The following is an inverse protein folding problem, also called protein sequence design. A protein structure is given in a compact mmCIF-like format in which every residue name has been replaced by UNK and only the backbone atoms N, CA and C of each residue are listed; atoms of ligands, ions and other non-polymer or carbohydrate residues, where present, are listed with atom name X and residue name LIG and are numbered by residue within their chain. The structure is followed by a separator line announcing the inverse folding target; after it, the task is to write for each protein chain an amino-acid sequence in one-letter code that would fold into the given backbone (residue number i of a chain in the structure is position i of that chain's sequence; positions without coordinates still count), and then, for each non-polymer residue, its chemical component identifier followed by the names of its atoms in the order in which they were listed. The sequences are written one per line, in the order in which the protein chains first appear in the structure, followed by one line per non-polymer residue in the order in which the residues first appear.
data_IF_979626296812
#
_entry.id   IF_979626296812
#
_cell.length_a   1.000
_cell.length_b   1.000
_cell.length_c   1.000
_cell.angle_alpha   90.00
_cell.angle_beta   90.00
_cell.angle_gamma   90.00
#
_symmetry.space_group_name_H-M   'P 1'
#
loop_
_entity.id
_entity.type
_entity.pdbx_description
1 polymer ?
#
# COMPACT_ATOMS: atom_id res chain seq x y z
N UNK A 1 -19.04 5.67 12.22
CA UNK A 1 -18.88 4.47 12.86
C UNK A 1 -17.95 3.74 12.61
N UNK A 2 -17.46 3.39 13.78
CA UNK A 2 -16.17 2.43 13.69
C UNK A 2 -16.63 0.78 12.99
N UNK A 3 -16.60 0.27 11.86
CA UNK A 3 -16.67 -0.71 11.71
C UNK A 3 -15.65 -1.66 12.27
N UNK A 4 -15.33 -1.86 13.64
CA UNK A 4 -14.53 -3.17 14.13
C UNK A 4 -14.42 -4.32 13.65
N UNK A 5 -13.76 -4.75 12.71
CA UNK A 5 -13.79 -6.25 12.33
C UNK A 5 -13.34 -7.17 13.94
N UNK A 6 -14.26 -7.74 13.86
CA UNK A 6 -13.83 -8.63 15.08
C UNK A 6 -13.44 -10.00 14.92
N UNK A 7 -12.67 -10.15 14.24
CA UNK A 7 -12.03 -11.90 14.28
C UNK A 7 -11.37 -12.24 15.47
N UNK A 8 -12.65 -12.86 16.39
CA UNK A 8 -12.06 -13.51 17.34
C UNK A 8 -11.25 -15.44 17.14
N UNK A 9 -10.63 -15.48 16.94
CA UNK A 9 -9.36 -16.15 16.62
C UNK A 9 -8.05 -16.28 17.66
N UNK A 10 -8.76 -16.82 18.96
CA UNK A 10 -7.55 -17.29 19.53
C UNK A 10 -6.78 -18.46 19.31
N UNK A 11 -5.35 -17.73 18.65
CA UNK A 11 -4.16 -18.31 18.72
C UNK A 11 -3.68 -17.55 19.83
N UNK A 12 -2.87 -18.71 20.58
CA UNK A 12 -1.94 -18.75 21.99
C UNK A 12 -0.75 -18.02 21.08
N UNK A 13 -0.20 -17.07 20.84
CA UNK A 13 1.36 -16.41 19.90
C UNK A 13 1.60 -16.59 21.22
N UNK A 14 3.20 -17.56 21.07
CA UNK A 14 3.91 -17.66 21.94
C UNK A 14 4.81 -16.18 21.68
N UNK A 15 5.61 -15.83 22.72
CA UNK A 15 6.34 -14.82 22.70
C UNK A 15 7.57 -15.26 21.78
N UNK A 16 8.44 -14.33 21.47
CA UNK A 16 9.73 -14.51 20.89
C UNK A 16 10.76 -14.66 21.82
N UNK A 17 10.27 -15.30 22.86
CA UNK A 17 11.27 -15.82 24.25
C UNK A 17 11.32 -17.05 23.67
N UNK A 18 12.96 -17.25 23.53
CA UNK A 18 14.12 -18.28 23.60
C UNK A 18 13.67 -19.44 25.26
N UNK A 19 12.48 -20.06 25.63
CA UNK A 19 12.56 -20.95 26.11
C UNK A 19 12.35 -22.33 25.21
N UNK A 20 13.13 -22.78 25.01
CA UNK A 20 12.75 -24.42 24.95
C UNK A 20 12.36 -24.72 23.11
N UNK A 21 12.56 -24.03 22.11
CA UNK A 21 12.71 -24.59 20.64
C UNK A 21 13.83 -24.78 19.75
N UNK A 22 13.76 -25.92 19.17
CA UNK A 22 14.90 -26.00 18.39
C UNK A 22 15.50 -25.34 17.66
N UNK A 23 16.27 -24.79 17.84
CA UNK A 23 17.69 -23.54 17.40
C UNK A 23 16.61 -22.88 16.15
N UNK A 24 15.83 -22.21 15.94
CA UNK A 24 15.40 -21.12 14.53
C UNK A 24 16.54 -20.58 14.64
N UNK A 25 16.58 -20.74 12.24
CA UNK A 25 17.71 -20.57 12.13
C UNK A 25 18.46 -19.29 12.34
N UNK A 26 19.26 -18.67 12.31
CA UNK A 26 19.78 -17.46 12.77
C UNK A 26 19.53 -16.73 11.57
N UNK A 27 18.93 -15.91 11.25
CA UNK A 27 18.03 -15.08 9.79
C UNK A 27 18.81 -14.09 10.03
N UNK A 28 19.70 -13.40 8.88
CA UNK A 28 20.33 -12.80 9.53
C UNK A 28 19.57 -11.20 8.50
N UNK A 29 18.70 -10.99 9.53
CA UNK A 29 17.35 -10.07 9.03
C UNK A 29 18.17 -8.86 8.72
N UNK A 30 19.16 -7.77 9.50
CA UNK A 30 19.77 -6.96 9.11
C UNK A 30 20.53 -6.66 7.85
N UNK A 31 20.70 -7.72 6.99
CA UNK A 31 21.76 -7.46 5.88
C UNK A 31 20.37 -7.75 4.47
N UNK A 32 19.58 -8.36 5.17
CA UNK A 32 18.49 -9.65 4.04
C UNK A 32 17.44 -8.19 3.90
N UNK A 33 16.82 -7.38 4.87
CA UNK A 33 16.17 -6.34 4.98
C UNK A 33 16.19 -5.02 3.75
N UNK A 34 17.04 -4.75 3.82
CA UNK A 34 17.29 -3.84 3.03
C UNK A 34 17.12 -3.37 1.61
N UNK A 35 16.08 -3.09 1.33
CA UNK A 35 15.22 -2.63 -0.27
C UNK A 35 13.56 -2.35 0.39
N UNK A 36 12.87 -2.54 -0.84
CA UNK A 36 11.58 -2.03 -0.70
C UNK A 36 10.76 -3.07 -0.44
N UNK A 37 9.45 -3.08 0.30
CA UNK A 37 9.16 -4.17 0.49
C UNK A 37 7.63 -3.81 0.66
N UNK A 38 6.41 -4.53 0.14
CA UNK A 38 5.00 -4.16 0.29
C UNK A 38 4.29 -5.41 0.55
N UNK A 39 3.59 -5.44 1.87
CA UNK A 39 2.95 -6.45 2.29
C UNK A 39 1.65 -7.19 0.72
N UNK A 40 1.84 -8.45 1.26
CA UNK A 40 1.24 -9.47 0.29
C UNK A 40 0.09 -9.88 0.57
N UNK A 41 0.17 -10.89 2.11
CA UNK A 41 -0.95 -11.40 2.49
C UNK A 41 -0.90 -10.81 4.21
N UNK A 42 -1.96 -10.97 5.05
CA UNK A 42 -2.06 -10.95 5.96
C UNK A 42 -3.09 -12.28 6.29
N UNK A 43 -2.69 -13.27 7.42
CA UNK A 43 -3.04 -14.65 7.63
C UNK A 43 -4.03 -15.38 6.80
N UNK A 44 -2.45 -15.37 5.68
CA UNK A 44 -2.95 -16.20 4.35
C UNK A 44 -3.99 -15.78 3.32
N UNK A 45 -4.40 -14.21 3.88
CA UNK A 45 -5.22 -13.55 2.55
C UNK A 45 -4.67 -12.39 1.96
N UNK A 46 -5.35 -12.29 0.62
CA UNK A 46 -4.17 -11.42 -0.05
C UNK A 46 -4.48 -9.91 0.94
N UNK A 47 -3.27 -8.86 0.87
CA UNK A 47 -4.05 -7.36 1.65
C UNK A 47 -4.72 -6.79 -0.02
N UNK A 48 -5.66 -6.26 0.16
CA UNK A 48 -6.59 -5.11 -0.56
C UNK A 48 -5.36 -4.15 -0.96
N UNK A 49 -5.58 -3.89 -2.04
CA UNK A 49 -4.37 -3.16 -2.76
C UNK A 49 -4.60 -1.65 -2.47
N UNK A 50 -5.64 -0.78 -1.42
CA UNK A 50 -5.70 0.35 -0.77
C UNK A 50 -5.50 0.29 0.78
N UNK A 51 -4.68 -0.98 0.98
CA UNK A 51 -4.28 -0.97 2.48
C UNK A 51 -2.48 -1.53 2.54
N UNK A 52 -2.35 -1.30 1.39
CA UNK A 52 -1.08 -1.52 0.67
C UNK A 52 -0.22 -0.56 1.47
N UNK A 53 1.04 -0.35 1.42
CA UNK A 53 2.15 0.45 2.13
C UNK A 53 3.52 0.27 1.66
N UNK A 54 4.21 1.27 1.10
CA UNK A 54 6.05 0.64 0.61
C UNK A 54 6.49 0.96 1.63
N UNK A 55 7.59 -0.07 2.19
CA UNK A 55 8.61 0.08 3.30
C UNK A 55 9.59 0.39 2.51
N UNK A 56 10.80 0.80 2.86
CA UNK A 56 11.75 1.47 2.15
C UNK A 56 12.68 1.32 3.29
N UNK A 57 13.75 0.67 3.64
CA UNK A 57 14.75 -0.21 4.52
C UNK A 57 16.08 0.75 3.78
N UNK A 58 16.11 1.63 4.44
CA UNK A 58 17.83 2.50 3.76
C UNK A 58 18.84 2.08 4.39
N UNK A 59 18.91 1.60 6.08
CA UNK A 59 19.64 0.65 6.48
C UNK A 59 18.84 -0.40 7.62
N UNK A 60 19.83 -0.50 8.56
CA UNK A 60 19.01 -1.72 9.79
C UNK A 60 18.84 -0.49 10.98
N UNK A 61 18.86 0.57 10.70
CA UNK A 61 18.15 1.56 12.23
C UNK A 61 17.12 2.39 11.34
N UNK A 62 16.86 2.45 10.00
CA UNK A 62 16.04 3.55 9.55
C UNK A 62 15.36 3.06 8.27
N UNK A 63 13.96 3.21 8.29
CA UNK A 63 13.13 2.99 6.73
C UNK A 63 12.37 4.00 7.03
N UNK A 64 11.40 4.23 6.04
CA UNK A 64 10.35 4.90 5.01
C UNK A 64 9.48 4.56 4.86
N UNK A 65 8.02 4.32 5.14
CA UNK A 65 6.95 3.94 5.02
C UNK A 65 6.03 5.35 4.23
N UNK A 66 5.89 4.76 2.41
CA UNK A 66 5.10 5.44 1.47
C UNK A 66 3.56 5.45 2.20
N UNK A 67 2.76 6.44 2.77
CA UNK A 67 1.48 6.26 3.32
C UNK A 67 0.81 7.50 2.44
N UNK A 68 -1.17 6.82 2.11
CA UNK A 68 -1.88 7.62 1.52
C UNK A 68 -2.98 7.15 2.30
N UNK A 69 -3.21 7.29 3.46
CA UNK A 69 -5.07 7.12 4.20
C UNK A 69 -6.54 7.72 3.55
N UNK A 70 -7.19 7.43 3.47
CA UNK A 70 -8.39 8.14 3.37
C UNK A 70 -8.47 9.00 4.49
N UNK A 71 -9.28 10.38 4.36
CA UNK A 71 -9.94 11.16 5.16
C UNK A 71 -10.69 10.65 6.19
N UNK A 72 -10.88 10.10 7.19
CA UNK A 72 -11.97 10.05 7.87
C UNK A 72 -12.31 11.54 8.07
N UNK A 73 -13.28 11.69 8.49
CA UNK A 73 -14.08 12.58 8.90
C UNK A 73 -13.57 13.83 10.51
N UNK A 74 -12.57 14.66 9.61
CA UNK A 74 -12.16 15.23 11.25
C UNK A 74 -10.35 14.90 11.07
N UNK A 75 -9.89 13.97 10.57
CA UNK A 75 -8.80 13.97 10.42
C UNK A 75 -7.93 14.69 9.23
N UNK A 76 -6.02 14.40 9.77
CA UNK A 76 -5.43 15.46 8.78
C UNK A 76 -5.17 14.40 7.65
N UNK A 77 -5.63 14.96 6.51
CA UNK A 77 -5.11 14.29 5.46
C UNK A 77 -3.94 13.83 5.11
N UNK A 78 -3.27 12.32 4.95
CA UNK A 78 -2.12 12.68 4.48
C UNK A 78 -1.92 11.69 3.43
N UNK A 79 -1.26 12.63 2.41
CA UNK A 79 -1.18 11.78 0.99
C UNK A 79 0.56 12.19 0.94
N UNK A 80 0.83 11.26 0.28
CA UNK A 80 2.70 11.17 0.11
C UNK A 80 3.66 11.31 0.75
N UNK A 81 3.09 10.85 1.76
CA UNK A 81 4.14 11.58 3.11
C UNK A 81 4.99 10.12 3.33
N UNK A 82 6.43 10.36 3.16
CA UNK A 82 7.39 9.29 3.63
C UNK A 82 7.12 9.45 5.12
N UNK A 83 6.51 9.06 5.94
CA UNK A 83 7.09 8.51 7.22
C UNK A 83 7.97 7.77 7.68
N UNK A 84 9.04 8.36 8.09
CA UNK A 84 10.61 8.04 8.43
C UNK A 84 10.15 6.89 9.84
N UNK A 85 10.57 5.69 10.02
CA UNK A 85 10.23 5.00 10.81
C UNK A 85 11.84 4.82 11.75
N UNK A 86 11.91 4.65 13.07
CA UNK A 86 13.10 4.15 13.65
C UNK A 86 13.20 2.64 13.60
N UNK A 87 14.19 1.97 13.49
CA UNK A 87 14.08 0.24 13.04
C UNK A 87 15.41 0.37 14.10
N UNK A 88 14.46 -0.81 14.74
CA UNK A 88 15.72 -1.62 15.67
C UNK A 88 15.62 -3.21 15.84
N UNK A 89 16.83 -4.04 15.48
CA UNK A 89 16.97 -5.49 14.93
C UNK A 89 17.41 -5.75 16.00
N UNK A 90 16.94 -7.01 16.85
CA UNK A 90 17.66 -8.46 17.74
C UNK A 90 17.13 -9.36 17.13
N UNK A 91 18.56 -10.33 16.37
CA UNK A 91 18.39 -11.85 16.10
C UNK A 91 16.87 -11.48 15.31
N UNK A 92 15.95 -12.03 15.22
CA UNK A 92 15.06 -12.30 14.45
C UNK A 92 13.82 -11.55 14.55
N UNK A 93 13.97 -10.57 15.65
CA UNK A 93 12.97 -9.42 15.57
C UNK A 93 13.54 -8.39 15.34
N UNK A 94 12.36 -7.16 14.50
CA UNK A 94 12.23 -5.98 14.17
C UNK A 94 11.15 -5.19 14.61
N UNK A 95 11.83 -4.30 15.39
CA UNK A 95 11.01 -3.33 16.04
C UNK A 95 10.52 -1.86 14.93
N UNK A 96 9.54 -1.83 14.44
CA UNK A 96 9.32 -0.26 13.82
C UNK A 96 8.63 0.52 14.96
N UNK A 97 9.63 1.89 14.92
CA UNK A 97 8.79 3.06 15.57
C UNK A 97 8.47 4.05 14.88
N UNK A 98 7.23 4.74 14.72
CA UNK A 98 6.85 5.90 14.07
C UNK A 98 6.35 7.08 15.26
N UNK A 99 6.47 7.95 15.02
CA UNK A 99 5.76 9.23 16.25
C UNK A 99 5.36 10.11 14.73
N UNK A 100 3.75 9.51 14.92
CA UNK A 100 2.90 10.59 14.33
C UNK A 100 2.72 12.11 14.38
N UNK A 101 2.51 12.29 16.19
CA UNK A 101 3.13 13.42 17.10
C UNK A 101 3.49 13.37 17.94
N UNK A 102 3.40 14.37 19.08
CA UNK A 102 3.53 14.43 20.39
C UNK A 102 2.90 13.74 21.31
N UNK A 103 2.20 13.04 20.68
CA UNK A 103 0.97 12.37 21.54
C UNK A 103 0.73 10.44 20.62
N UNK A 104 0.93 10.62 19.96
CA UNK A 104 0.36 9.19 19.24
C UNK A 104 1.97 8.55 18.90
N UNK A 105 2.05 7.03 19.18
CA UNK A 105 3.35 6.58 18.89
C UNK A 105 2.39 4.99 18.38
N UNK A 106 3.25 4.76 17.08
CA UNK A 106 2.51 3.80 16.44
C UNK A 106 4.11 2.68 16.52
N UNK A 107 4.14 1.19 17.00
CA UNK A 107 5.00 -0.07 17.42
C UNK A 107 4.61 -0.68 16.43
N UNK A 108 5.73 -1.15 15.34
CA UNK A 108 5.26 -3.00 14.70
C UNK A 108 6.56 -3.24 14.90
N UNK A 109 6.00 -4.81 15.60
CA UNK A 109 6.79 -5.76 16.09
C UNK A 109 6.83 -7.33 14.36
N UNK A 110 7.97 -7.40 13.92
CA UNK A 110 7.81 -8.43 13.26
C UNK A 110 8.94 -9.46 13.82
N UNK A 111 8.22 -10.25 14.22
CA UNK A 111 9.16 -12.52 14.55
C UNK A 111 9.69 -12.86 13.40
N UNK A 112 10.69 -12.51 12.64
CA UNK A 112 10.94 -13.30 11.21
C UNK A 112 10.81 -14.69 11.25
N UNK A 113 9.89 -15.18 10.51
CA UNK A 113 9.80 -17.22 10.24
C UNK A 113 11.02 -17.15 9.23
N UNK A 114 10.65 -16.98 7.98
CA UNK A 114 11.38 -16.55 7.29
C UNK A 114 12.26 -15.32 6.69
N UNK A 115 12.94 -15.23 5.76
CA UNK A 115 13.59 -14.48 5.34
C UNK A 115 14.05 -14.58 4.33
N UNK A 116 14.10 -14.27 2.88
CA UNK A 116 14.80 -14.06 1.95
C UNK A 116 15.32 -13.03 0.76
N UNK A 117 15.91 -13.52 -0.62
CA UNK A 117 16.18 -11.77 -1.23
C UNK A 117 14.74 -11.50 -1.71
N UNK A 118 13.86 -11.88 -2.04
CA UNK A 118 12.77 -11.72 -2.72
C UNK A 118 11.12 -11.62 -2.00
N UNK A 119 11.48 -12.30 -0.44
CA UNK A 119 10.07 -12.42 0.33
C UNK A 119 10.56 -12.96 1.72
N UNK A 120 9.54 -12.07 2.56
CA UNK A 120 9.90 -12.52 4.05
C UNK A 120 8.40 -12.65 4.75
N UNK A 121 8.55 -13.48 5.45
CA UNK A 121 6.81 -13.90 6.65
C UNK A 121 7.53 -13.82 8.10
N UNK A 122 6.43 -13.27 8.90
CA UNK A 122 6.44 -13.04 10.31
C UNK A 122 5.64 -12.72 11.08
N UNK A 123 5.54 -12.95 11.91
CA UNK A 123 4.97 -13.14 13.30
C UNK A 123 4.54 -11.36 13.47
N UNK A 124 3.67 -10.52 13.42
CA UNK A 124 3.40 -9.28 12.86
C UNK A 124 2.40 -9.04 14.24
N UNK A 125 2.68 -7.59 15.09
CA UNK A 125 1.78 -7.10 16.20
C UNK A 125 2.07 -5.19 15.62
N UNK A 126 1.26 -4.61 16.00
CA UNK A 126 0.99 -3.22 15.12
C UNK A 126 0.55 -2.74 17.23
N UNK A 127 0.43 -1.54 17.70
CA UNK A 127 0.63 -1.33 18.85
C UNK A 127 0.43 0.45 18.31
N UNK A 128 -0.90 0.89 18.50
CA UNK A 128 -0.52 2.32 18.02
C UNK A 128 -0.88 3.06 20.28
N UNK A 129 -0.15 4.14 20.05
CA UNK A 129 -0.99 4.73 21.73
C UNK A 129 -0.93 5.81 21.23
N UNK A 130 -2.14 6.81 22.31
CA UNK A 130 -2.23 8.05 22.56
C UNK A 130 -1.63 8.29 23.83
N UNK A 131 -1.00 8.99 24.56
CA UNK A 131 -0.96 9.83 25.68
C UNK A 131 -0.64 8.37 26.47
N UNK A 132 0.26 7.58 25.76
CA UNK A 132 0.87 6.39 26.76
C UNK A 132 -0.82 5.25 26.95
N UNK A 133 -2.04 5.79 26.50
CA UNK A 133 -2.89 4.65 26.19
C UNK A 133 -2.62 4.09 24.81
N UNK A 134 -2.90 2.87 25.18
CA UNK A 134 -3.12 1.65 23.50
C UNK A 134 -4.77 1.86 23.08
N UNK A 135 -4.55 2.87 22.35
CA UNK A 135 -5.84 2.68 21.15
C UNK A 135 -5.92 1.67 20.33
N UNK A 136 -5.24 1.03 19.78
CA UNK A 136 -4.89 0.04 19.05
C UNK A 136 -4.05 -1.20 19.20
N UNK A 137 -4.78 -2.63 19.10
CA UNK A 137 -3.53 -3.31 18.87
C UNK A 137 -4.14 -4.16 18.17
N UNK A 138 -3.09 -5.12 16.92
CA UNK A 138 -3.59 -6.02 16.09
C UNK A 138 -2.75 -6.85 16.31
N UNK A 139 -2.54 -8.20 15.79
CA UNK A 139 -1.55 -9.20 15.52
C UNK A 139 -2.25 -10.19 14.30
N UNK A 140 -1.06 -10.90 13.81
CA UNK A 140 -1.01 -11.91 12.90
C UNK A 140 -0.15 -12.04 12.07
N UNK A 141 0.06 -13.37 11.50
CA UNK A 141 1.05 -13.65 10.19
C UNK A 141 0.98 -12.37 8.98
N UNK A 142 1.89 -12.07 8.55
CA UNK A 142 2.30 -10.89 7.69
C UNK A 142 3.33 -11.98 6.55
N UNK A 143 2.73 -11.88 5.18
CA UNK A 143 4.22 -12.03 4.13
C UNK A 143 4.09 -10.83 3.60
N UNK A 144 5.51 -10.41 3.19
CA UNK A 144 5.76 -9.25 2.47
C UNK A 144 6.78 -9.49 1.12
N UNK A 145 6.50 -9.20 0.40
CA UNK A 145 6.76 -9.10 -1.23
C UNK A 145 7.94 -8.41 -1.69
N UNK A 146 9.15 -8.46 -1.69
CA UNK A 146 10.23 -7.80 -2.37
C UNK A 146 9.81 -6.47 -3.52
N UNK A 147 10.22 -5.27 -3.76
CA UNK A 147 9.47 -4.29 -5.05
C UNK A 147 11.21 -4.06 -5.39
N UNK A 148 11.02 -4.81 -6.39
CA UNK A 148 12.76 -4.57 -7.03
C UNK A 148 12.26 -3.57 -8.50
N UNK A 149 11.20 -3.07 -8.83
CA UNK A 149 10.43 -2.42 -9.53
C UNK A 149 10.21 -0.92 -9.23
N UNK A 150 10.15 0.16 -10.25
CA UNK A 150 10.25 1.45 -9.83
C UNK A 150 9.77 2.47 -10.84
N UNK A 151 8.30 2.37 -11.07
CA UNK A 151 7.83 2.78 -12.43
C UNK A 151 7.51 4.42 -12.35
N UNK A 152 8.08 5.23 -11.19
CA UNK A 152 7.88 6.39 -11.33
C UNK A 152 7.87 7.51 -12.37
N UNK A 153 9.06 6.73 -13.32
CA UNK A 153 9.48 7.54 -14.29
C UNK A 153 9.03 7.56 -15.58
N UNK A 154 8.43 5.73 -15.57
CA UNK A 154 8.02 5.25 -16.76
C UNK A 154 6.44 5.82 -17.19
N UNK A 155 5.69 5.96 -15.74
CA UNK A 155 4.23 6.01 -16.19
C UNK A 155 4.07 7.54 -16.82
N UNK A 156 4.87 8.61 -16.62
CA UNK A 156 5.14 10.08 -17.64
C UNK A 156 4.85 9.58 -18.55
N UNK A 157 3.57 10.34 -18.99
CA UNK A 157 3.01 10.03 -20.48
C UNK A 157 1.73 10.48 -20.53
N UNK A 158 1.03 10.11 -21.79
CA UNK A 158 -0.47 9.82 -21.96
C UNK A 158 -0.63 8.20 -21.97
N UNK A 159 -1.81 7.95 -21.06
CA UNK A 159 -1.96 6.54 -21.37
C UNK A 159 -3.55 6.29 -21.31
N UNK A 160 -4.10 5.59 -22.54
CA UNK A 160 -5.40 5.37 -23.13
C UNK A 160 -5.95 3.76 -23.09
N UNK A 161 -6.91 3.27 -22.04
CA UNK A 161 -7.05 1.99 -22.03
C UNK A 161 -8.72 2.03 -21.60
N UNK A 162 -9.14 0.58 -21.01
CA UNK A 162 -10.25 0.35 -21.17
C UNK A 162 -10.21 -0.82 -19.33
N UNK A 163 -11.20 -0.56 -18.92
CA UNK A 163 -11.04 -1.80 -18.19
C UNK A 163 -11.74 -3.29 -18.56
N UNK A 164 -10.38 -4.20 -18.42
CA UNK A 164 -11.01 -5.26 -18.38
C UNK A 164 -11.66 -6.84 -17.38
N UNK A 165 -11.66 -6.37 -16.35
CA UNK A 165 -12.26 -6.58 -15.45
C UNK A 165 -12.56 -5.64 -14.13
N UNK A 166 -14.14 -5.36 -13.70
CA UNK A 166 -14.39 -4.36 -12.78
C UNK A 166 -15.37 -5.51 -11.68
N UNK A 167 -16.19 -5.73 -12.37
CA UNK A 167 -17.40 -6.60 -11.29
C UNK A 167 -18.11 -5.44 -10.41
N UNK A 168 -18.37 -4.14 -11.75
CA UNK A 168 -19.12 -3.30 -11.42
C UNK A 168 -18.53 -2.03 -10.77
N UNK A 169 -17.53 -1.92 -10.46
CA UNK A 169 -16.70 -0.43 -11.07
C UNK A 169 -17.00 0.45 -11.84
N UNK A 170 -17.06 1.49 -11.69
CA UNK A 170 -17.55 2.74 -11.87
C UNK A 170 -16.98 3.01 -13.59
N UNK A 171 -15.41 2.38 -13.85
CA UNK A 171 -14.93 2.19 -14.99
C UNK A 171 -15.82 1.43 -16.03
N UNK A 172 -16.70 0.22 -15.94
CA UNK A 172 -17.44 -0.33 -16.59
C UNK A 172 -18.29 -0.21 -17.00
N UNK A 173 -18.21 0.85 -18.16
CA UNK A 173 -19.03 2.06 -19.04
C UNK A 173 -18.49 1.20 -20.59
N UNK A 174 -17.55 0.35 -21.06
CA UNK A 174 -17.59 0.24 -22.19
C UNK A 174 -16.76 1.26 -23.19
N UNK A 175 -16.66 2.14 -22.25
CA UNK A 175 -15.57 3.07 -23.05
C UNK A 175 -13.95 3.26 -22.85
N UNK A 176 -13.54 3.77 -23.81
CA UNK A 176 -11.98 4.29 -23.57
C UNK A 176 -11.48 5.32 -22.57
N UNK A 177 -10.27 5.30 -21.70
CA UNK A 177 -10.54 6.65 -20.66
C UNK A 177 -8.98 6.71 -21.12
N UNK A 178 -8.56 8.17 -20.23
CA UNK A 178 -7.54 8.56 -21.06
C UNK A 178 -7.07 9.21 -19.52
N UNK A 179 -5.76 8.88 -19.33
CA UNK A 179 -4.77 9.80 -18.28
C UNK A 179 -3.44 10.29 -18.52
N UNK A 180 -3.08 11.40 -18.68
CA UNK A 180 -1.79 11.93 -18.73
C UNK A 180 -1.22 12.14 -17.67
N UNK A 181 0.09 11.87 -16.93
CA UNK A 181 0.82 11.65 -15.80
C UNK A 181 1.94 12.79 -16.21
N UNK A 182 1.98 13.69 -15.46
CA UNK A 182 3.27 14.73 -15.45
C UNK A 182 4.03 14.16 -14.32
N UNK A 183 5.45 14.70 -14.88
CA UNK A 183 6.58 14.22 -13.57
C UNK A 183 6.52 15.04 -12.64
N UNK A 184 5.71 16.23 -12.59
CA UNK A 184 5.08 17.24 -11.13
C UNK A 184 4.31 16.27 -10.06
N UNK A 185 3.95 15.11 -10.82
CA UNK A 185 2.88 14.25 -9.81
C UNK A 185 1.80 14.98 -9.72
N UNK A 186 1.69 15.57 -10.81
CA UNK A 186 -0.05 16.07 -10.93
C UNK A 186 -0.35 15.06 -12.36
N UNK A 187 -1.69 14.92 -12.45
CA UNK A 187 -2.40 14.06 -13.77
C UNK A 187 -3.73 14.76 -14.30
N UNK A 188 -4.00 14.62 -15.66
CA UNK A 188 -5.13 15.11 -16.02
C UNK A 188 -5.84 13.76 -16.79
N UNK A 189 -7.68 13.82 -15.92
CA UNK A 189 -7.84 12.49 -16.73
C UNK A 189 -8.96 12.91 -17.89
N UNK A 190 -9.16 12.62 -18.82
CA UNK A 190 -9.85 13.10 -19.85
C UNK A 190 -11.19 12.05 -20.12
N UNK A 191 -11.88 12.73 -20.56
CA UNK A 191 -13.40 12.16 -20.80
C UNK A 191 -13.72 12.39 -22.31
N UNK A 192 -14.69 11.00 -22.49
CA UNK A 192 -15.03 11.38 -24.45
C UNK A 192 -16.26 12.56 -24.25
N UNK A 193 -16.34 13.52 -25.62
CA UNK A 193 -16.90 14.47 -25.87
C UNK A 193 -16.92 14.09 -27.19
N UNK A 194 -18.25 13.55 -27.85
CA UNK A 194 -17.82 12.60 -29.24
C UNK A 194 -16.89 12.46 -29.59
N UNK A 195 -16.05 12.62 -30.68
CA UNK A 195 -15.05 12.12 -31.01
C UNK A 195 -13.84 12.73 -30.27
N UNK A 196 -13.72 13.63 -29.44
CA UNK A 196 -12.69 14.57 -28.85
C UNK A 196 -12.76 13.49 -27.52
N UNK A 197 -11.40 14.25 -27.25
CA UNK A 197 -10.69 14.29 -25.38
C UNK A 197 -11.07 15.61 -24.93
N UNK A 198 -11.55 15.32 -24.15
CA UNK A 198 -11.83 16.48 -23.26
C UNK A 198 -11.68 16.28 -21.45
N UNK A 199 -10.59 17.54 -21.05
CA UNK A 199 -10.46 17.24 -19.31
C UNK A 199 -11.64 17.44 -18.66
N UNK A 200 -11.34 16.30 -17.77
CA UNK A 200 -12.59 16.22 -16.71
C UNK A 200 -12.70 17.60 -15.96
N UNK A 201 -14.03 17.78 -15.66
CA UNK A 201 -13.87 18.88 -14.51
C UNK A 201 -13.20 18.81 -13.10
N UNK A 202 -12.83 17.35 -12.98
CA UNK A 202 -12.36 17.14 -11.26
C UNK A 202 -11.12 18.20 -11.33
N UNK A 203 -10.97 18.57 -9.69
CA UNK A 203 -9.72 19.02 -9.16
C UNK A 203 -8.53 18.70 -8.54
N UNK A 204 -7.23 19.35 -8.37
CA UNK A 204 -6.41 18.94 -7.37
C UNK A 204 -6.14 16.79 -7.87
N UNK A 205 -5.87 17.13 -9.08
CA UNK A 205 -5.36 15.66 -9.54
C UNK A 205 -3.89 15.68 -9.76
N UNK A 206 -3.60 14.70 -8.44
CA UNK A 206 -2.50 14.71 -7.85
C UNK A 206 -1.95 13.02 -7.83
N UNK A 207 -1.07 12.41 -7.79
CA UNK A 207 -0.58 11.62 -8.17
C UNK A 207 0.94 10.74 -7.42
N UNK A 208 1.35 9.96 -6.98
CA UNK A 208 2.17 9.12 -6.63
C UNK A 208 2.51 7.65 -7.48
N UNK A 209 3.96 7.58 -7.17
CA UNK A 209 4.35 6.19 -8.02
C UNK A 209 5.34 5.96 -6.67
N UNK A 210 5.44 4.93 -5.74
CA UNK A 210 6.13 3.95 -5.12
C UNK A 210 6.42 2.84 -5.52
N UNK A 211 7.71 2.40 -6.30
CA UNK A 211 7.37 0.87 -6.53
C UNK A 211 6.70 0.56 -8.23
N UNK A 212 5.75 -0.19 -7.92
CA UNK A 212 4.59 -0.96 -8.25
C UNK A 212 3.34 -0.55 -8.01
N UNK A 213 3.40 0.62 -6.41
CA UNK A 213 1.90 1.26 -6.19
C UNK A 213 1.79 2.61 -6.98
N UNK A 214 0.43 2.70 -7.35
CA UNK A 214 0.06 3.89 -7.76
C UNK A 214 -0.69 4.44 -6.83
N UNK A 215 -0.82 5.73 -6.77
CA UNK A 215 -1.61 6.79 -5.61
C UNK A 215 -2.56 7.37 -6.16
N UNK A 216 -3.51 7.53 -6.46
CA UNK A 216 -4.35 9.14 -7.51
C UNK A 216 -5.15 9.18 -6.09
N UNK A 217 -5.09 11.23 -6.27
CA UNK A 217 -6.55 11.55 -5.56
C UNK A 217 -6.76 12.75 -6.70
N UNK A 218 -7.86 12.85 -6.49
CA UNK A 218 -8.58 13.99 -7.01
C UNK A 218 -9.81 14.55 -6.05
N UNK A 219 -10.54 15.91 -6.21
CA UNK A 219 -11.66 16.39 -6.17
C UNK A 219 -12.97 16.45 -7.13
N UNK A 220 -13.91 15.77 -7.15
CA UNK A 220 -15.34 15.78 -7.66
C UNK A 220 -16.28 16.43 -7.00
N UNK A 221 -17.03 17.77 -6.96
CA UNK A 221 -17.90 18.09 -6.72
C UNK A 221 -18.27 18.60 -5.47
N UNK A 222 -16.72 19.04 -5.45
CA UNK A 222 -16.33 19.08 -3.80
C UNK A 222 -15.48 18.02 -2.79
N UNK A 223 -15.45 16.78 -3.42
CA UNK A 223 -15.22 15.96 -2.63
C UNK A 223 -13.76 15.06 -2.96
N UNK A 224 -13.15 14.94 -2.03
CA UNK A 224 -11.67 14.18 -2.42
C UNK A 224 -12.18 12.66 -2.10
N UNK A 225 -11.37 12.43 -3.35
CA UNK A 225 -11.60 10.96 -3.54
C UNK A 225 -10.03 10.17 -3.84
N UNK A 226 -10.66 9.10 -3.97
CA UNK A 226 -8.17 8.03 -3.62
C UNK A 226 -8.65 6.80 -4.18
N UNK A 227 -7.28 6.58 -5.00
CA UNK A 227 -7.19 5.32 -5.77
C UNK A 227 -6.04 4.65 -5.48
N UNK A 228 -6.19 3.33 -5.31
CA UNK A 228 -4.64 2.50 -5.24
C UNK A 228 -4.75 1.33 -6.57
N UNK A 229 -3.84 1.28 -6.97
CA UNK A 229 -3.51 0.22 -7.84
C UNK A 229 -2.41 0.18 -7.75
N UNK A 230 -1.64 -1.05 -8.01
CA UNK A 230 -0.81 -2.08 -8.30
C UNK A 230 -0.69 -2.06 -10.46
N UNK A 231 0.35 -1.38 -10.48
CA UNK A 231 0.94 -1.03 -11.67
C UNK A 231 2.17 -1.82 -12.27
N UNK A 232 1.95 -2.60 -13.49
CA UNK A 232 3.24 -3.21 -14.58
C UNK A 232 3.26 -2.20 -15.81
N UNK A 233 4.34 -1.96 -15.82
CA UNK A 233 4.79 -1.27 -17.24
C UNK A 233 5.83 -2.04 -18.44
N UNK A 234 5.57 -1.96 -19.36
CA UNK A 234 6.34 -2.94 -20.20
C UNK A 234 6.35 -2.39 -21.60
N UNK A 235 7.41 -1.04 -22.05
CA UNK A 235 7.58 -0.50 -23.14
C UNK A 235 6.25 0.66 -23.18
N UNK A 236 5.51 0.74 -23.98
CA UNK A 236 4.34 1.51 -24.43
C UNK A 236 2.84 0.85 -23.72
N UNK A 237 3.02 -0.07 -22.77
CA UNK A 237 1.54 -1.41 -22.40
C UNK A 237 2.05 -1.29 -21.14
N UNK A 238 0.65 -0.38 -20.57
CA UNK A 238 0.47 -0.59 -18.68
C UNK A 238 -0.76 -1.25 -18.34
N UNK A 239 -0.53 -1.94 -17.15
CA UNK A 239 -1.59 -2.71 -16.82
C UNK A 239 -1.82 -2.17 -15.20
N UNK A 240 -2.79 -2.00 -15.14
CA UNK A 240 -3.07 -1.82 -13.67
C UNK A 240 -4.38 -2.85 -13.25
N UNK A 241 -3.87 -3.50 -11.74
CA UNK A 241 -4.42 -4.34 -10.89
C UNK A 241 -4.56 -4.00 -9.36
N UNK A 242 -5.94 -4.13 -8.97
CA UNK A 242 -6.39 -3.80 -7.63
C UNK A 242 -6.95 -4.86 -6.69
N UNK A 243 -6.27 -5.47 -6.06
CA UNK A 243 -7.56 -6.54 -4.90
C UNK A 243 -8.36 -5.21 -4.26
N UNK A 244 -9.78 -5.34 -4.81
CA UNK A 244 -11.12 -4.54 -3.73
C UNK A 244 -11.82 -5.60 -3.01
N UNK A 245 -12.48 -4.97 -2.06
CA UNK A 245 -13.49 -5.45 -1.18
C UNK A 245 -14.62 -4.76 -1.76
N UNK A 246 -15.52 -6.16 -1.51
CA UNK A 246 -17.27 -5.40 -2.18
C UNK A 246 -18.21 -5.62 -0.87
N UNK A 247 -19.29 -5.19 -0.84
CA UNK A 247 -20.14 -4.40 0.37
C UNK A 247 -20.26 -5.45 1.24
N UNK A 248 -20.17 -7.20 0.74
CA UNK A 248 -20.36 -8.06 1.24
C UNK A 248 -19.50 -8.85 2.04
N UNK A 249 -18.32 -8.19 1.83
CA UNK A 249 -16.78 -8.51 2.43
C UNK A 249 -16.29 -9.31 1.12
N UNK A 250 -16.83 -9.67 0.07
CA UNK A 250 -16.04 -10.71 -0.66
C UNK A 250 -15.02 -9.96 -1.09
N UNK A 251 -13.96 -10.58 -2.00
CA UNK A 251 -13.06 -9.50 -2.79
C UNK A 251 -13.08 -10.16 -4.55
N UNK A 252 -12.87 -8.99 -5.18
CA UNK A 252 -12.05 -8.84 -6.58
C UNK A 252 -10.83 -8.13 -6.84
N UNK A 253 -10.24 -8.84 -7.92
CA UNK A 253 -9.88 -8.04 -8.92
C UNK A 253 -9.82 -7.59 -10.03
N UNK A 254 -10.01 -5.79 -10.04
CA UNK A 254 -10.14 -4.98 -10.72
C UNK A 254 -8.75 -4.95 -11.76
N UNK A 255 -9.22 -4.69 -12.93
CA UNK A 255 -7.72 -4.76 -14.36
C UNK A 255 -8.43 -3.48 -15.13
N UNK A 256 -7.21 -3.19 -15.34
CA UNK A 256 -7.05 -2.13 -16.28
C UNK A 256 -5.81 -2.25 -17.50
N UNK A 257 -6.18 -2.33 -18.69
CA UNK A 257 -5.57 -2.73 -20.03
C UNK A 257 -5.01 -1.19 -20.52
N UNK A 258 -4.08 -0.69 -20.82
CA UNK A 258 -3.25 0.57 -21.19
C UNK A 258 -2.35 0.48 -21.97
N UNK A 259 -2.22 1.91 -23.06
CA UNK A 259 -1.48 1.58 -24.21
C UNK A 259 -1.09 3.53 -24.13
N UNK A 260 0.22 3.69 -24.03
CA UNK A 260 0.82 4.86 -24.42
C UNK A 260 0.54 5.80 -25.37
N UNK A 261 -0.32 6.54 -25.35
CA UNK A 261 -0.32 7.37 -26.92
C UNK A 261 0.44 8.41 -26.71
N UNK A 262 0.77 8.94 -28.04
CA UNK A 262 1.70 10.29 -28.08
C UNK A 262 1.00 11.16 -27.72
#
# INVERSE_FOLDING_TARGET
MLAAILICGTTTFTSCTNEDNPATPDINVAEKIIGKWMPAELDGKPVQTDKKSVYTFVSATKAYMSVSTNPQQGEETVWNDQKELDVAISGNTMTLTNHSDEHTTMVEEFCFTAISGSEFTANHKITVTNDGATVLSNEGVIHFAKVTTDFRADIVGTWEGHVTNSEGSEYDDGEAHRWQYNADGTYVYYVRDGDNWVPSANTLNEYFVDGTLLCTRWIDQGQENREWWEINIDGDKMNWTALRQKEDGSTFTATFEMKKVE
#
